data_IF_284325382823
#
_entry.id   IF_284325382823
#
_cell.length_a   1.000
_cell.length_b   1.000
_cell.length_c   1.000
_cell.angle_alpha   90.00
_cell.angle_beta   90.00
_cell.angle_gamma   90.00
#
_symmetry.space_group_name_H-M   'P 1'
#
loop_
_entity.id
_entity.type
_entity.pdbx_description
1 polymer ?
#
# COMPACT_ATOMS: atom_id res chain seq x y z
N UNK A 1 44.82 -18.03 -11.03
CA UNK A 1 43.73 -19.14 -11.19
C UNK A 1 42.58 -18.92 -10.63
N UNK A 2 41.66 -18.99 -10.78
CA UNK A 2 39.86 -18.30 -10.13
C UNK A 2 39.59 -18.90 -8.98
N UNK A 3 39.80 -18.19 -8.11
CA UNK A 3 39.27 -18.22 -6.84
C UNK A 3 37.70 -19.11 -6.84
N UNK A 4 37.08 -19.40 -7.84
CA UNK A 4 35.72 -20.07 -8.63
C UNK A 4 35.68 -21.73 -8.65
N UNK A 5 37.68 -22.07 -8.47
CA UNK A 5 37.69 -23.38 -8.13
C UNK A 5 37.44 -24.12 -7.37
N UNK A 6 37.35 -23.52 -5.77
CA UNK A 6 37.42 -24.36 -4.78
C UNK A 6 36.03 -23.67 -3.86
N UNK A 7 35.11 -23.75 -4.48
CA UNK A 7 33.54 -23.62 -4.13
C UNK A 7 32.75 -24.92 -4.61
N UNK A 8 32.41 -25.30 -3.65
CA UNK A 8 31.12 -26.52 -3.79
C UNK A 8 30.31 -26.15 -5.55
N UNK A 9 30.08 -27.14 -5.47
CA UNK A 9 28.66 -26.94 -6.80
C UNK A 9 27.37 -26.60 -6.60
N UNK A 10 26.78 -26.78 -5.30
CA UNK A 10 25.91 -26.18 -5.22
C UNK A 10 26.33 -24.60 -5.10
N UNK A 11 27.51 -24.21 -4.39
CA UNK A 11 27.58 -22.42 -4.41
C UNK A 11 27.71 -21.85 -5.82
N UNK A 12 28.56 -22.50 -6.92
CA UNK A 12 28.75 -22.24 -7.97
C UNK A 12 27.10 -21.84 -8.30
N UNK A 13 25.97 -22.88 -8.14
CA UNK A 13 24.66 -22.59 -9.08
C UNK A 13 24.30 -22.00 -8.71
N UNK A 14 24.16 -21.36 -7.42
CA UNK A 14 23.63 -20.70 -6.56
C UNK A 14 23.97 -19.16 -7.06
N UNK A 15 25.38 -19.15 -6.85
CA UNK A 15 26.00 -18.18 -7.65
C UNK A 15 25.60 -17.77 -9.05
N UNK A 16 25.32 -18.64 -9.43
CA UNK A 16 24.99 -18.29 -10.88
C UNK A 16 23.88 -18.30 -11.67
N UNK A 17 22.47 -19.11 -10.39
CA UNK A 17 21.29 -18.66 -10.54
C UNK A 17 21.24 -17.00 -10.51
N UNK A 18 22.22 -16.95 -8.68
CA UNK A 18 21.69 -15.00 -8.53
C UNK A 18 22.03 -14.22 -9.43
N UNK A 19 23.75 -14.88 -10.18
CA UNK A 19 24.05 -13.77 -10.93
C UNK A 19 23.30 -13.83 -12.54
N UNK A 20 22.32 -14.76 -12.93
CA UNK A 20 21.17 -14.56 -13.74
C UNK A 20 19.56 -13.96 -13.68
N UNK A 21 19.41 -13.85 -12.40
CA UNK A 21 18.69 -12.85 -11.40
C UNK A 21 19.08 -11.78 -11.58
N UNK A 22 20.25 -11.59 -11.18
CA UNK A 22 20.94 -10.03 -10.82
C UNK A 22 21.30 -9.32 -12.09
N UNK A 23 21.68 -10.37 -13.41
CA UNK A 23 22.22 -9.96 -14.29
C UNK A 23 20.83 -9.32 -15.37
N UNK A 24 20.79 -8.32 -15.89
CA UNK A 24 19.45 -7.61 -16.48
C UNK A 24 18.95 -8.13 -17.62
N UNK A 25 18.45 -9.37 -17.48
CA UNK A 25 18.09 -9.88 -18.97
C UNK A 25 16.73 -9.52 -18.81
N UNK A 26 15.99 -8.88 -18.37
CA UNK A 26 14.70 -7.99 -18.46
C UNK A 26 15.13 -6.58 -18.99
N UNK A 27 14.43 -6.14 -19.65
CA UNK A 27 14.86 -4.43 -20.58
C UNK A 27 13.66 -3.89 -19.46
N UNK A 28 14.19 -3.25 -18.90
CA UNK A 28 12.98 -1.96 -17.81
C UNK A 28 13.65 -2.18 -16.23
N UNK A 29 13.95 -3.02 -15.80
CA UNK A 29 14.26 -3.39 -14.47
C UNK A 29 14.68 -2.03 -13.66
N UNK A 30 16.12 -1.61 -13.95
CA UNK A 30 16.39 -0.51 -13.31
C UNK A 30 16.06 0.39 -13.33
N UNK A 31 15.28 0.92 -14.66
CA UNK A 31 14.68 2.25 -14.51
C UNK A 31 13.27 2.56 -13.32
N UNK A 32 12.75 0.81 -13.75
CA UNK A 32 11.74 1.17 -12.41
C UNK A 32 11.55 0.83 -11.14
N UNK A 33 13.09 0.25 -11.10
CA UNK A 33 13.56 0.23 -9.53
C UNK A 33 14.08 1.74 -9.33
N UNK A 34 14.46 2.15 -9.66
CA UNK A 34 15.49 3.83 -9.70
C UNK A 34 13.70 4.83 -9.13
N UNK A 35 13.10 5.00 -10.59
CA UNK A 35 11.73 5.28 -10.47
C UNK A 35 10.70 5.48 -9.27
N UNK A 36 11.01 3.82 -8.41
CA UNK A 36 10.35 3.53 -7.41
C UNK A 36 10.93 4.10 -6.02
N UNK A 37 12.07 3.64 -6.24
CA UNK A 37 12.67 4.34 -5.40
C UNK A 37 13.24 5.78 -5.23
N UNK A 38 12.99 6.81 -5.74
CA UNK A 38 12.62 8.14 -5.91
C UNK A 38 11.44 8.07 -5.55
N UNK A 39 10.69 7.94 -5.71
CA UNK A 39 8.91 7.70 -5.28
C UNK A 39 9.01 7.54 -4.11
N UNK A 40 9.74 6.45 -3.59
CA UNK A 40 9.45 6.14 -1.94
C UNK A 40 9.85 7.44 -1.02
N UNK A 41 11.28 7.86 -1.84
CA UNK A 41 11.92 9.21 -1.14
C UNK A 41 11.12 10.11 -1.04
N UNK A 42 10.55 10.82 -1.89
CA UNK A 42 9.68 11.91 -1.94
C UNK A 42 8.71 11.53 -1.22
N UNK A 43 7.74 10.06 -1.03
CA UNK A 43 7.33 10.18 -0.22
C UNK A 43 7.16 10.04 1.24
N UNK A 44 8.47 9.88 1.93
CA UNK A 44 9.22 9.73 2.99
C UNK A 44 9.54 11.22 3.34
N UNK A 45 10.04 12.01 2.20
CA UNK A 45 10.40 13.39 2.76
C UNK A 45 9.18 14.10 2.95
N UNK A 46 8.03 14.15 1.87
CA UNK A 46 6.78 15.31 2.22
C UNK A 46 6.34 14.65 3.59
N UNK A 47 6.37 13.45 3.74
CA UNK A 47 5.44 12.74 5.18
C UNK A 47 6.19 13.43 6.13
N UNK A 48 7.78 13.07 6.42
CA UNK A 48 8.28 13.69 7.43
C UNK A 48 8.37 15.63 7.70
N UNK A 49 8.13 16.39 6.52
CA UNK A 49 8.14 17.61 6.12
C UNK A 49 7.18 18.24 6.71
N UNK A 50 6.09 17.37 6.33
CA UNK A 50 4.89 17.85 6.70
C UNK A 50 3.66 16.73 7.93
N UNK A 51 4.89 16.03 8.54
CA UNK A 51 4.17 16.01 9.61
C UNK A 51 2.97 14.53 9.80
N UNK A 52 2.81 13.87 8.67
CA UNK A 52 1.88 13.05 8.18
C UNK A 52 1.85 12.00 8.71
N UNK A 53 1.15 11.62 9.47
CA UNK A 53 0.94 10.36 9.92
C UNK A 53 0.74 9.13 8.89
N UNK A 54 1.09 7.57 9.49
CA UNK A 54 1.33 6.25 8.54
C UNK A 54 1.62 6.29 7.55
N UNK A 55 3.12 7.33 7.29
CA UNK A 55 4.16 6.62 6.06
C UNK A 55 3.44 5.72 5.73
N UNK A 56 3.66 4.44 6.28
CA UNK A 56 3.93 3.27 6.14
C UNK A 56 2.23 2.96 4.92
N UNK A 57 1.54 3.16 5.09
CA UNK A 57 0.33 3.30 4.42
C UNK A 57 0.72 4.35 3.08
N UNK A 58 1.17 5.30 2.74
CA UNK A 58 1.24 5.67 2.00
C UNK A 58 2.76 4.85 0.84
N UNK A 59 3.20 4.68 1.70
CA UNK A 59 4.22 3.28 0.65
C UNK A 59 3.64 2.90 0.20
N UNK A 60 2.74 1.49 0.94
CA UNK A 60 1.78 0.77 0.51
C UNK A 60 1.21 1.26 -0.76
N UNK A 61 0.20 2.04 -0.64
CA UNK A 61 -0.08 2.70 -2.08
C UNK A 61 0.66 2.92 -2.84
N UNK A 62 1.28 3.40 -2.77
CA UNK A 62 2.75 3.76 -3.62
C UNK A 62 3.14 2.39 -4.39
N UNK A 63 3.63 1.59 -3.87
CA UNK A 63 3.94 -0.05 -4.63
C UNK A 63 2.96 -0.59 -5.13
N UNK A 64 1.94 -0.49 -4.56
CA UNK A 64 0.86 -1.61 -5.44
C UNK A 64 0.14 -0.63 -6.49
N UNK A 65 0.33 0.92 -6.59
CA UNK A 65 -0.40 1.72 -7.53
C UNK A 65 0.60 2.05 -8.54
N UNK A 66 1.48 2.35 -8.75
CA UNK A 66 2.55 1.76 -9.61
C UNK A 66 2.19 0.56 -10.62
N UNK A 67 2.03 0.94 -11.41
CA UNK A 67 1.73 -0.44 -12.36
C UNK A 67 3.02 -0.35 -13.90
N UNK A 68 3.33 -1.44 -14.93
CA UNK A 68 3.82 -1.22 -15.94
C UNK A 68 3.61 -0.58 -16.84
N UNK A 69 2.36 -0.25 -17.03
CA UNK A 69 2.02 0.36 -17.90
C UNK A 69 1.15 1.73 -17.37
N UNK A 70 1.85 2.62 -17.98
CA UNK A 70 1.27 3.87 -17.88
C UNK A 70 -0.48 4.55 -17.53
N UNK A 71 -0.94 3.94 -19.16
CA UNK A 71 -2.09 3.68 -18.61
C UNK A 71 -2.99 3.32 -17.42
N UNK A 72 -2.50 2.16 -17.21
CA UNK A 72 -3.08 1.09 -15.91
C UNK A 72 -2.71 1.89 -14.82
N UNK A 73 -1.57 2.73 -14.31
CA UNK A 73 -1.11 3.26 -12.78
C UNK A 73 -2.26 4.61 -13.40
N UNK A 74 -2.75 5.55 -14.20
CA UNK A 74 -3.55 6.29 -13.93
C UNK A 74 -5.50 5.60 -13.70
N UNK A 75 -5.83 4.71 -14.51
CA UNK A 75 -6.86 3.63 -14.01
C UNK A 75 -6.76 3.29 -12.94
N UNK A 76 -5.92 2.57 -11.98
CA UNK A 76 -6.01 2.68 -10.00
C UNK A 76 -5.77 3.87 -9.74
N UNK A 77 -4.97 4.83 -9.95
CA UNK A 77 -5.08 6.17 -9.03
C UNK A 77 -6.53 6.76 -9.06
N UNK A 78 -7.25 6.36 -10.36
CA UNK A 78 -8.44 7.33 -10.01
C UNK A 78 -9.34 6.27 -9.14
N UNK A 79 -9.17 5.20 -9.23
CA UNK A 79 -10.21 3.94 -8.62
C UNK A 79 -9.43 4.01 -7.15
N UNK A 80 -7.84 4.52 -6.62
CA UNK A 80 -7.69 5.03 -5.70
C UNK A 80 -8.40 5.82 -4.80
N UNK A 81 -8.64 7.00 -5.50
CA UNK A 81 -9.22 8.17 -5.42
C UNK A 81 -10.41 8.10 -4.48
N UNK A 82 -11.22 7.33 -5.32
CA UNK A 82 -13.18 6.68 -5.21
C UNK A 82 -12.62 6.14 -3.90
N UNK A 83 -12.21 4.85 -4.07
CA UNK A 83 -12.25 3.70 -3.07
C UNK A 83 -11.46 5.25 -1.59
N UNK A 84 -10.77 5.77 -1.38
CA UNK A 84 -10.09 6.79 -0.50
C UNK A 84 -11.62 7.41 -0.06
N UNK A 85 -11.88 8.29 -0.66
CA UNK A 85 -13.17 8.74 -0.50
C UNK A 85 -14.42 7.73 0.46
N UNK A 86 -14.72 7.27 -0.62
CA UNK A 86 -15.71 5.93 0.08
C UNK A 86 -15.17 5.31 1.12
N UNK A 87 -14.36 4.42 1.44
CA UNK A 87 -13.52 4.09 2.53
C UNK A 87 -13.58 4.70 4.28
N UNK A 88 -12.97 6.45 3.82
CA UNK A 88 -13.64 7.28 5.12
C UNK A 88 -14.83 7.44 5.35
N UNK A 89 -15.62 8.02 4.09
CA UNK A 89 -16.96 7.78 4.64
C UNK A 89 -17.42 7.11 4.91
N UNK A 90 -17.30 5.21 4.84
CA UNK A 90 -17.88 3.76 5.39
C UNK A 90 -17.42 4.10 6.44
N UNK A 91 -15.67 4.47 7.40
CA UNK A 91 -14.98 4.67 8.10
C UNK A 91 -15.94 5.69 9.66
N UNK A 92 -15.96 6.75 9.27
CA UNK A 92 -17.41 7.35 10.08
C UNK A 92 -18.67 7.01 10.15
N UNK A 93 -19.21 6.52 9.79
CA UNK A 93 -20.55 5.81 9.64
C UNK A 93 -20.29 4.55 10.45
N UNK A 94 -19.51 3.83 10.59
CA UNK A 94 -19.02 2.58 11.51
C UNK A 94 -18.55 3.31 12.99
N UNK A 95 -17.73 4.26 12.86
CA UNK A 95 -17.45 4.90 14.22
C UNK A 95 -19.05 5.53 14.69
N UNK A 96 -19.73 5.92 14.10
CA UNK A 96 -20.75 6.08 14.82
C UNK A 96 -22.24 5.59 15.45
N UNK A 97 -21.97 4.02 15.22
CA UNK A 97 -22.40 3.03 15.51
C UNK A 97 -21.80 2.09 16.54
N UNK A 98 -19.97 2.14 16.31
CA UNK A 98 -19.36 1.16 17.03
C UNK A 98 -18.23 1.48 17.71
N UNK A 99 -18.09 3.10 18.05
CA UNK A 99 -17.06 3.52 18.83
C UNK A 99 -16.50 3.18 20.40
N UNK A 100 -17.99 3.25 20.86
CA UNK A 100 -17.32 2.29 22.27
C UNK A 100 -17.48 0.76 22.29
N UNK A 101 -18.24 0.53 20.96
CA UNK A 101 -17.89 -1.23 21.10
C UNK A 101 -17.48 -2.09 20.30
N UNK A 102 -15.90 -2.61 21.06
CA UNK A 102 -15.39 -3.14 20.34
C UNK A 102 -16.20 -4.65 19.19
N UNK A 103 -16.70 -5.37 20.62
CA UNK A 103 -17.90 -6.59 19.31
C UNK A 103 -18.51 -6.21 18.17
N UNK A 104 -18.97 -5.09 18.35
CA UNK A 104 -20.01 -4.65 16.70
C UNK A 104 -19.00 -3.79 15.93
N UNK A 105 -17.46 -3.50 15.59
CA UNK A 105 -16.71 -3.37 15.11
C UNK A 105 -16.20 -4.88 14.50
N UNK A 106 -15.48 -5.74 15.30
CA UNK A 106 -15.21 -7.29 14.41
C UNK A 106 -16.05 -8.07 13.84
N UNK A 107 -17.76 -7.81 14.28
CA UNK A 107 -18.52 -7.81 13.23
C UNK A 107 -18.64 -7.32 11.85
N UNK A 108 -18.84 -5.96 12.10
CA UNK A 108 -18.58 -5.25 10.76
C UNK A 108 -16.81 -5.58 10.05
N UNK A 109 -16.08 -5.58 10.50
CA UNK A 109 -14.59 -5.95 9.98
C UNK A 109 -14.65 -7.43 9.35
N UNK A 110 -15.25 -8.01 9.63
CA UNK A 110 -15.32 -9.74 9.56
C UNK A 110 -16.10 -10.20 7.46
N UNK A 111 -16.96 -9.31 7.56
CA UNK A 111 -17.63 -8.96 6.74
C UNK A 111 -16.66 -8.63 5.10
N UNK A 112 -16.46 -6.90 5.61
CA UNK A 112 -15.47 -6.20 5.13
C UNK A 112 -14.55 -6.83 4.52
N UNK A 113 -13.59 -7.22 5.65
CA UNK A 113 -12.28 -8.38 5.03
C UNK A 113 -13.03 -9.30 4.15
N UNK A 114 -13.92 -9.97 4.06
CA UNK A 114 -14.19 -11.20 3.36
C UNK A 114 -14.72 -10.81 2.16
N UNK A 115 -15.20 -9.83 2.17
CA UNK A 115 -15.96 -9.22 0.42
C UNK A 115 -14.39 -8.51 -0.20
N UNK A 116 -13.42 -7.73 0.59
CA UNK A 116 -12.24 -7.29 0.09
C UNK A 116 -11.54 -8.46 -0.50
N UNK A 117 -11.71 -9.39 0.40
CA UNK A 117 -10.18 -10.96 -0.33
C UNK A 117 -11.37 -11.68 -1.41
N UNK A 118 -12.26 -11.62 -1.53
CA UNK A 118 -13.22 -12.07 -2.42
C UNK A 118 -12.69 -11.40 -3.61
N UNK A 119 -12.85 -10.18 -3.67
CA UNK A 119 -13.01 -9.47 -4.60
C UNK A 119 -11.45 -9.07 -5.20
N UNK A 120 -10.38 -9.95 -4.29
CA UNK A 120 -9.07 -9.87 -4.47
C UNK A 120 -8.71 -10.40 -5.80
N UNK A 121 -9.21 -11.71 -5.89
CA UNK A 121 -9.53 -12.93 -6.93
C UNK A 121 -9.55 -12.56 -8.42
N UNK A 122 -10.09 -11.23 -8.59
CA UNK A 122 -9.66 -10.54 -10.28
C UNK A 122 -8.79 -10.44 -10.19
N UNK A 123 -7.58 -10.91 -11.47
CA UNK A 123 -6.46 -10.84 -11.48
C UNK A 123 -5.52 -9.00 -11.90
N UNK A 124 -6.46 -8.39 -12.08
CA UNK A 124 -6.12 -6.96 -12.65
C UNK A 124 -6.64 -5.85 -11.66
N UNK A 125 -7.69 -5.92 -10.24
CA UNK A 125 -8.20 -5.21 -9.75
C UNK A 125 -7.55 -5.37 -8.13
N UNK A 126 -7.25 -6.88 -8.07
CA UNK A 126 -7.11 -7.73 -7.09
C UNK A 126 -6.31 -6.21 -5.70
N UNK A 127 -5.17 -5.84 -6.29
CA UNK A 127 -4.02 -5.07 -5.71
C UNK A 127 -5.00 -3.76 -4.90
N UNK A 128 -6.27 -2.86 -5.59
CA UNK A 128 -6.68 -1.98 -5.27
C UNK A 128 -7.59 -2.41 -3.81
N UNK A 129 -8.03 -3.70 -3.82
CA UNK A 129 -8.83 -4.07 -3.06
C UNK A 129 -8.08 -4.32 -1.51
N UNK A 130 -7.05 -4.81 -1.93
CA UNK A 130 -5.89 -5.14 -0.91
C UNK A 130 -5.38 -3.77 -0.01
N UNK A 131 -5.18 -2.63 -0.74
CA UNK A 131 -5.12 -1.64 -0.13
C UNK A 131 -5.80 -1.00 0.45
N UNK A 132 -7.84 -1.10 0.18
CA UNK A 132 -8.98 -0.92 0.62
C UNK A 132 -8.99 -1.93 2.02
N UNK A 133 -8.69 -3.02 1.79
CA UNK A 133 -8.48 -3.79 3.14
C UNK A 133 -7.61 -3.68 4.33
N UNK A 134 -6.88 -3.18 3.79
CA UNK A 134 -5.60 -2.65 4.90
C UNK A 134 -6.00 -1.18 5.66
N UNK A 135 -6.36 -0.25 4.92
CA UNK A 135 -7.12 0.94 5.08
C UNK A 135 -8.19 0.64 6.16
N UNK A 136 -9.33 0.03 5.62
CA UNK A 136 -10.23 0.19 6.53
C UNK A 136 -10.34 -1.28 7.84
N UNK A 137 -9.37 -1.79 7.77
CA UNK A 137 -9.00 -2.37 9.42
C UNK A 137 -8.21 -1.52 9.96
N UNK A 138 -7.33 -1.16 9.54
CA UNK A 138 -5.98 -0.43 10.17
C UNK A 138 -7.18 0.72 10.82
N UNK A 139 -8.26 1.62 10.06
CA UNK A 139 -9.06 2.76 10.96
C UNK A 139 -9.98 2.65 11.45
N UNK A 140 -10.03 1.01 11.51
CA UNK A 140 -11.49 0.69 12.90
C UNK A 140 -10.55 0.15 13.97
N UNK A 141 -9.37 0.10 14.22
CA UNK A 141 -8.86 -0.01 15.11
C UNK A 141 -8.52 1.44 15.89
N UNK A 142 -8.75 2.58 15.18
CA UNK A 142 -8.48 3.77 16.24
C UNK A 142 -9.12 3.89 17.43
N UNK A 143 -10.74 3.61 17.04
CA UNK A 143 -11.06 3.88 18.33
C UNK A 143 -11.14 3.01 19.57
N UNK A 144 -10.03 1.66 19.37
CA UNK A 144 -9.82 1.19 20.48
C UNK A 144 -8.17 1.48 20.87
N UNK A 145 -7.72 2.14 19.77
CA UNK A 145 -6.51 2.81 20.66
C UNK A 145 -6.30 4.30 21.38
N UNK A 146 -7.71 4.64 21.13
CA UNK A 146 -7.60 6.36 21.64
C UNK A 146 -9.07 6.47 22.19
N UNK A 147 -9.47 7.13 23.52
CA UNK A 147 -10.49 7.37 23.95
C UNK A 147 -10.98 8.85 23.61
N UNK A 148 -10.71 9.81 23.00
CA UNK A 148 -10.99 10.80 22.54
C UNK A 148 -11.45 10.78 20.97
N UNK A 149 -12.88 11.11 20.42
CA UNK A 149 -13.50 10.74 19.48
C UNK A 149 -12.80 11.77 18.62
N UNK A 150 -12.49 13.02 18.87
CA UNK A 150 -11.66 14.23 18.01
C UNK A 150 -10.60 13.93 17.46
N UNK A 151 -9.35 12.79 18.31
CA UNK A 151 -8.51 12.48 17.46
C UNK A 151 -8.62 11.41 16.43
N UNK A 152 -9.52 10.98 16.55
CA UNK A 152 -10.34 9.72 15.78
C UNK A 152 -10.15 9.93 14.57
N UNK A 153 -11.07 10.81 14.80
CA UNK A 153 -11.56 11.63 13.03
C UNK A 153 -10.75 12.46 12.74
N UNK A 154 -9.88 13.17 13.11
CA UNK A 154 -8.38 13.87 12.89
C UNK A 154 -7.73 12.77 12.11
N UNK A 155 -7.33 11.77 12.72
CA UNK A 155 -6.29 10.74 11.71
C UNK A 155 -7.21 10.09 10.96
N UNK A 156 -8.67 9.97 11.17
CA UNK A 156 -9.55 9.50 9.84
C UNK A 156 -9.33 10.60 8.72
N UNK A 157 -9.24 11.44 8.78
CA UNK A 157 -9.40 12.88 8.28
C UNK A 157 -7.50 12.26 7.80
N UNK A 158 -6.71 11.99 7.90
CA UNK A 158 -5.36 12.19 7.92
C UNK A 158 -5.07 11.07 6.77
N UNK A 159 -5.89 10.19 6.98
CA UNK A 159 -5.91 8.30 5.72
C UNK A 159 -6.54 9.20 4.58
N UNK A 160 -7.02 10.15 4.65
CA UNK A 160 -7.68 10.77 3.00
C UNK A 160 -5.77 11.11 2.38
N UNK A 161 -5.40 12.28 3.05
CA UNK A 161 -4.13 12.79 3.05
C UNK A 161 -3.31 11.44 2.74
N UNK A 162 -2.98 10.70 3.21
CA UNK A 162 -2.50 9.54 3.40
C UNK A 162 -2.34 8.48 1.69
N UNK A 163 -3.71 8.74 1.12
CA UNK A 163 -4.04 7.87 0.40
C UNK A 163 -4.08 8.78 -0.73
N UNK A 164 -4.43 9.59 -1.07
CA UNK A 164 -3.94 10.52 -2.26
C UNK A 164 -3.18 11.33 -2.80
N UNK A 165 -2.22 11.98 -1.65
CA UNK A 165 -0.99 12.00 -1.92
C UNK A 165 0.42 11.60 -2.95
N UNK A 166 -0.03 10.40 -2.42
CA UNK A 166 1.19 9.19 -3.12
C UNK A 166 0.41 8.89 -4.59
N UNK A 167 -0.90 8.48 -4.65
CA UNK A 167 -1.29 8.40 -5.52
C UNK A 167 -1.33 9.81 -6.99
N UNK A 168 -1.59 11.02 -6.19
CA UNK A 168 -0.65 12.24 -7.15
C UNK A 168 0.29 11.45 -7.47
N UNK A 169 1.38 11.22 -6.80
CA UNK A 169 3.19 11.02 -7.55
C UNK A 169 3.00 9.97 -8.17
N UNK A 170 2.45 8.77 -7.88
CA UNK A 170 2.18 7.74 -8.99
C UNK A 170 1.88 8.07 -10.30
N UNK A 171 1.58 9.11 -10.45
CA UNK A 171 0.65 9.66 -11.86
C UNK A 171 1.47 10.67 -12.51
N UNK A 172 2.37 11.11 -11.67
CA UNK A 172 3.50 12.30 -12.30
C UNK A 172 4.81 11.94 -12.45
N UNK A 173 5.23 10.71 -11.74
CA UNK A 173 6.49 9.38 -11.83
C UNK A 173 6.32 8.85 -12.97
#
# INVERSE_FOLDING_TARGET
>A
MSALNSLPLPVVRLLAFFHEELSERRPGRVPQTVQLWVGCLLVILISMTFEIPFVALSLAVLFYGIQSNAFYTKFVAILFVVATVLEIGSLFLIYKWSYGEPLIRLIIAGPILMGCMFLMRPHRLGLVFFAVAIVAIYGQTFPAMLDYPEVVVRLTLWCIVVGLYPTLLMTLI
#
